data_IF_878001912792
#
_entry.id   IF_878001912792
#
_cell.length_a   1.000
_cell.length_b   1.000
_cell.length_c   1.000
_cell.angle_alpha   90.00
_cell.angle_beta   90.00
_cell.angle_gamma   90.00
#
_symmetry.space_group_name_H-M   'P 1'
#
loop_
_entity.id
_entity.type
_entity.pdbx_description
1 polymer ?
#
# COMPACT_ATOMS: atom_id res chain seq x y z
N UNK A 1 -3.59 -23.86 5.99
CA UNK A 1 -3.18 -23.00 6.80
C UNK A 1 -1.70 -23.10 6.43
N UNK A 2 -0.88 -22.20 6.37
CA UNK A 2 0.53 -22.31 6.84
C UNK A 2 1.05 -22.54 8.23
N UNK A 3 1.28 -23.41 8.86
CA UNK A 3 1.27 -23.32 10.62
C UNK A 3 2.69 -22.42 10.78
N UNK A 4 2.95 -21.58 11.95
CA UNK A 4 4.02 -20.70 12.49
C UNK A 4 5.40 -22.14 13.27
N UNK A 5 5.84 -22.33 12.99
CA UNK A 5 6.98 -23.55 13.41
C UNK A 5 7.74 -22.60 14.98
N UNK A 6 8.27 -21.44 14.33
CA UNK A 6 9.48 -20.92 15.06
C UNK A 6 9.39 -18.88 14.76
N UNK A 7 8.73 -18.54 15.75
CA UNK A 7 8.60 -17.27 15.83
C UNK A 7 9.90 -16.68 16.75
N UNK A 8 10.89 -15.76 16.45
CA UNK A 8 12.01 -15.09 17.19
C UNK A 8 12.39 -14.15 17.08
N UNK A 9 12.44 -13.16 18.08
CA UNK A 9 12.91 -11.68 17.56
C UNK A 9 14.61 -11.59 18.50
N UNK A 10 15.15 -11.07 16.69
CA UNK A 10 16.97 -11.14 17.10
C UNK A 10 16.79 -9.21 16.51
N UNK A 11 18.35 -9.25 17.15
CA UNK A 11 18.94 -7.84 16.96
C UNK A 11 20.02 -8.15 15.96
N UNK A 12 19.51 -7.89 15.17
CA UNK A 12 20.71 -7.13 13.73
C UNK A 12 21.66 -6.33 13.92
N UNK A 13 23.26 -6.56 14.14
CA UNK A 13 23.92 -5.31 14.32
C UNK A 13 24.22 -5.20 12.38
N UNK A 14 23.62 -3.99 12.13
CA UNK A 14 24.66 -3.00 10.97
C UNK A 14 25.88 -2.52 11.19
N UNK A 15 26.77 -2.75 12.14
CA UNK A 15 27.85 -2.45 11.88
C UNK A 15 28.89 -2.56 10.67
N UNK A 16 29.01 -3.30 10.28
CA UNK A 16 29.58 -3.88 9.28
C UNK A 16 29.43 -2.84 7.76
N UNK A 17 28.23 -2.46 7.80
CA UNK A 17 27.93 -2.07 6.44
C UNK A 17 28.75 -0.24 6.62
N UNK A 18 29.02 -0.22 8.12
CA UNK A 18 29.44 1.73 8.13
C UNK A 18 31.24 1.22 8.14
N UNK A 19 32.02 0.17 7.85
CA UNK A 19 32.95 -0.14 7.25
C UNK A 19 33.39 -0.15 6.17
N UNK A 20 32.34 0.21 4.95
CA UNK A 20 32.24 0.11 3.61
C UNK A 20 31.82 1.65 3.08
N UNK A 21 32.21 1.56 1.42
CA UNK A 21 31.61 3.17 1.05
C UNK A 21 30.22 3.49 0.99
N UNK A 22 30.16 4.66 1.45
CA UNK A 22 28.75 5.48 2.26
C UNK A 22 28.07 5.09 1.41
N UNK A 23 27.87 5.22 0.40
CA UNK A 23 27.54 5.26 -1.38
C UNK A 23 26.98 4.06 -1.64
N UNK A 24 26.80 2.96 -0.75
CA UNK A 24 26.39 1.76 -1.24
C UNK A 24 25.68 1.16 -0.01
N UNK A 25 25.81 1.83 1.12
CA UNK A 25 25.44 1.20 2.69
C UNK A 25 24.10 0.84 2.74
N UNK A 26 22.43 1.40 2.45
CA UNK A 26 21.67 1.01 2.77
C UNK A 26 21.06 -0.38 1.78
N UNK A 27 21.46 -0.64 0.69
CA UNK A 27 20.96 -2.24 -0.24
C UNK A 27 22.07 -2.82 0.54
N UNK A 28 23.54 -1.99 1.16
CA UNK A 28 24.03 -3.53 1.80
C UNK A 28 23.82 -3.88 3.39
N UNK A 29 22.82 -2.95 4.21
CA UNK A 29 22.27 -3.23 5.63
C UNK A 29 21.18 -4.28 5.16
N UNK A 30 20.46 -4.25 3.66
CA UNK A 30 18.91 -5.24 3.65
C UNK A 30 19.84 -6.80 3.55
N UNK A 31 21.02 -6.98 2.55
CA UNK A 31 21.70 -7.97 2.11
C UNK A 31 22.27 -8.36 3.58
N UNK A 32 22.53 -7.49 4.39
CA UNK A 32 23.29 -7.79 5.94
C UNK A 32 22.09 -8.82 7.12
N UNK A 33 20.69 -7.77 6.93
CA UNK A 33 19.93 -8.78 7.08
C UNK A 33 19.31 -9.91 6.96
N UNK A 34 19.62 -10.40 5.87
CA UNK A 34 19.04 -11.74 4.57
C UNK A 34 20.62 -12.51 4.97
N UNK A 35 21.82 -12.42 5.14
CA UNK A 35 22.91 -13.12 5.55
C UNK A 35 22.50 -13.48 7.06
N UNK A 36 22.33 -12.28 7.94
CA UNK A 36 22.04 -12.72 9.24
C UNK A 36 20.89 -13.44 9.51
N UNK A 37 19.81 -13.52 9.00
CA UNK A 37 18.41 -14.33 9.29
C UNK A 37 19.10 -15.92 8.65
N UNK A 38 19.75 -16.15 6.95
CA UNK A 38 19.78 -17.40 6.93
C UNK A 38 20.89 -17.88 7.63
N UNK A 39 21.97 -17.63 8.26
CA UNK A 39 22.83 -17.89 9.73
C UNK A 39 22.38 -18.52 10.74
N UNK A 40 20.90 -18.15 10.84
CA UNK A 40 20.06 -18.22 12.21
C UNK A 40 19.07 -19.22 12.25
N UNK A 41 18.19 -19.24 11.08
CA UNK A 41 17.11 -19.69 10.68
C UNK A 41 17.83 -20.82 10.24
N UNK A 42 18.77 -21.04 9.23
CA UNK A 42 19.28 -22.01 8.63
C UNK A 42 18.12 -22.24 7.22
N UNK A 43 17.90 -21.21 6.46
CA UNK A 43 17.44 -20.96 5.10
C UNK A 43 18.23 -19.95 3.96
N UNK A 44 17.40 -20.68 2.71
CA UNK A 44 18.48 -19.85 2.16
C UNK A 44 18.20 -18.87 1.61
N UNK A 45 19.27 -17.90 0.87
CA UNK A 45 18.71 -16.07 0.88
C UNK A 45 17.69 -15.84 -0.42
N UNK A 46 16.91 -16.46 -0.85
CA UNK A 46 16.03 -16.35 -1.72
C UNK A 46 14.74 -16.42 -1.03
N UNK A 47 14.53 -17.28 0.21
CA UNK A 47 13.05 -17.62 0.37
C UNK A 47 13.13 -16.84 1.82
N UNK A 48 13.94 -15.51 1.97
CA UNK A 48 13.63 -14.46 2.94
C UNK A 48 13.33 -13.10 1.92
N UNK A 49 12.06 -13.33 2.98
CA UNK A 49 11.03 -12.14 2.47
C UNK A 49 10.69 -10.67 3.93
N UNK A 50 11.51 -9.54 3.26
CA UNK A 50 11.21 -8.80 4.12
C UNK A 50 10.36 -7.51 3.53
N UNK A 51 9.49 -7.24 4.85
CA UNK A 51 8.37 -6.26 5.05
C UNK A 51 8.99 -4.98 4.81
N UNK A 52 7.85 -4.21 4.39
CA UNK A 52 8.40 -2.91 3.59
C UNK A 52 8.41 -2.05 4.91
N UNK A 53 7.98 -2.55 6.20
CA UNK A 53 8.39 -1.37 7.63
C UNK A 53 10.06 -1.64 7.85
N UNK A 54 10.56 -2.89 7.81
CA UNK A 54 12.00 -3.35 7.93
C UNK A 54 12.78 -2.17 6.85
N UNK A 55 12.01 -2.54 5.73
CA UNK A 55 13.18 -1.56 4.67
C UNK A 55 12.98 0.42 5.17
N UNK A 56 11.35 0.54 5.46
CA UNK A 56 11.68 2.06 5.64
C UNK A 56 12.48 2.22 7.23
N UNK A 57 11.95 1.30 8.37
CA UNK A 57 13.28 1.58 9.07
C UNK A 57 14.91 1.74 8.81
N UNK A 58 15.46 0.69 7.40
CA UNK A 58 16.58 1.25 7.39
C UNK A 58 16.79 2.21 6.57
N UNK A 59 15.60 2.76 5.78
CA UNK A 59 15.71 4.24 4.62
C UNK A 59 15.54 5.28 5.88
N UNK A 60 15.31 5.43 6.90
CA UNK A 60 14.89 6.41 7.36
C UNK A 60 15.75 7.62 7.51
N UNK A 61 16.81 7.03 7.86
CA UNK A 61 17.47 8.15 7.99
C UNK A 61 18.86 8.70 6.16
N UNK A 62 18.17 8.43 5.42
CA UNK A 62 18.78 8.36 3.94
C UNK A 62 19.56 6.95 4.03
N UNK A 63 20.40 7.09 2.24
CA UNK A 63 21.04 6.02 1.80
C UNK A 63 22.35 5.97 2.92
N UNK A 64 22.61 6.85 3.44
CA UNK A 64 24.21 7.52 3.94
C UNK A 64 23.91 7.03 5.45
N UNK A 65 23.22 7.14 5.83
CA UNK A 65 22.74 7.42 7.73
C UNK A 65 22.00 6.05 8.37
N UNK A 66 22.39 4.84 8.04
CA UNK A 66 21.88 3.63 8.07
C UNK A 66 21.90 3.60 10.05
N UNK A 67 20.49 3.19 10.94
CA UNK A 67 20.91 2.69 11.88
C UNK A 67 21.75 1.69 12.31
N UNK A 68 22.59 1.63 13.65
CA UNK A 68 23.82 0.29 13.86
C UNK A 68 23.34 -1.00 14.18
N UNK A 69 22.15 -0.84 15.03
CA UNK A 69 20.85 -2.03 14.75
C UNK A 69 19.75 -1.83 14.79
N UNK A 70 19.54 -3.04 14.13
CA UNK A 70 17.82 -3.06 13.81
C UNK A 70 17.59 -4.28 14.62
N UNK A 71 15.96 -4.16 15.44
CA UNK A 71 15.39 -5.26 16.04
C UNK A 71 14.45 -5.55 14.92
N UNK A 72 14.43 -7.11 14.62
CA UNK A 72 13.85 -7.67 13.61
C UNK A 72 13.05 -9.25 14.75
N UNK A 73 11.81 -9.06 14.34
CA UNK A 73 11.04 -10.30 14.67
C UNK A 73 11.07 -11.38 12.46
N UNK A 74 11.63 -12.17 13.18
CA UNK A 74 11.68 -13.24 12.40
C UNK A 74 10.07 -14.21 12.46
N UNK A 75 9.45 -15.11 11.58
CA UNK A 75 8.67 -15.79 11.78
C UNK A 75 9.46 -16.88 10.72
N UNK A 76 9.87 -17.97 11.21
CA UNK A 76 9.52 -19.15 9.82
C UNK A 76 7.80 -20.18 9.63
N UNK A 77 7.89 -20.31 8.60
CA UNK A 77 6.63 -21.36 8.27
C UNK A 77 7.21 -22.80 8.07
N UNK A 78 6.42 -23.51 8.01
CA UNK A 78 6.81 -24.98 7.18
C UNK A 78 7.00 -24.92 6.27
N UNK A 79 6.50 -24.64 4.96
CA UNK A 79 6.94 -24.02 3.43
C UNK A 79 8.62 -23.51 3.64
N UNK A 80 9.28 -23.70 4.72
CA UNK A 80 10.90 -23.18 4.59
C UNK A 80 11.04 -21.51 4.58
N UNK A 81 9.93 -20.79 3.85
CA UNK A 81 10.04 -19.52 4.18
C UNK A 81 10.25 -18.34 5.29
N UNK A 82 10.51 -17.22 5.04
CA UNK A 82 11.07 -16.25 6.55
C UNK A 82 9.80 -15.06 6.18
N UNK A 83 9.29 -14.71 6.97
CA UNK A 83 8.62 -13.02 6.85
C UNK A 83 9.34 -12.43 8.34
N UNK A 84 9.97 -11.27 7.73
CA UNK A 84 10.90 -10.47 8.63
C UNK A 84 9.89 -9.28 8.45
N UNK A 85 9.87 -8.58 10.14
CA UNK A 85 8.82 -7.62 10.16
C UNK A 85 9.77 -6.89 11.20
N UNK A 86 8.83 -5.44 11.66
CA UNK A 86 10.14 -4.70 12.84
C UNK A 86 8.72 -5.49 14.00
N UNK A 87 9.39 -5.50 15.43
CA UNK A 87 8.45 -6.43 16.61
C UNK A 87 7.94 -5.21 17.08
N UNK A 88 7.54 -3.76 16.61
CA UNK A 88 7.12 -2.65 17.62
C UNK A 88 5.73 -2.20 16.48
N UNK A 89 5.86 -3.09 15.67
CA UNK A 89 4.27 -2.63 14.73
C UNK A 89 3.58 -4.01 15.10
N UNK A 90 1.88 -4.21 15.57
CA UNK A 90 1.40 -5.16 15.74
C UNK A 90 0.98 -5.64 14.15
N UNK A 91 1.38 -6.85 13.82
CA UNK A 91 0.38 -7.57 12.43
C UNK A 91 -0.70 -6.93 11.91
N UNK A 92 -1.36 -6.48 11.39
CA UNK A 92 -2.01 -6.32 10.22
C UNK A 92 -1.57 -7.40 9.14
N UNK A 93 -2.22 -8.20 8.40
CA UNK A 93 -1.67 -8.76 7.12
C UNK A 93 -1.69 -8.38 6.39
N UNK A 94 -1.07 -8.11 5.30
CA UNK A 94 -0.83 -7.47 3.96
C UNK A 94 -1.80 -7.94 3.07
N UNK A 95 -2.49 -9.23 3.20
CA UNK A 95 -3.66 -10.26 2.89
C UNK A 95 -4.76 -9.47 3.25
N UNK A 96 -4.93 -9.10 4.69
CA UNK A 96 -6.11 -8.40 5.16
C UNK A 96 -6.65 -6.85 4.69
N UNK A 97 -5.31 -5.88 4.63
CA UNK A 97 -4.97 -4.64 3.52
C UNK A 97 -5.41 -4.52 2.24
N UNK A 98 -4.73 -5.03 1.34
CA UNK A 98 -5.21 -5.44 -0.21
C UNK A 98 -6.64 -6.25 -0.04
N UNK A 99 -7.10 -6.75 0.64
CA UNK A 99 -8.82 -6.88 0.69
C UNK A 99 -9.25 -5.92 0.79
N UNK A 100 -9.02 -5.10 1.91
CA UNK A 100 -9.56 -4.01 1.93
C UNK A 100 -9.94 -2.81 1.10
N UNK A 101 -8.28 -2.63 0.45
CA UNK A 101 -8.50 -1.82 -0.68
C UNK A 101 -9.05 -2.43 -1.60
N UNK A 102 -9.71 -3.67 -2.14
CA UNK A 102 -10.01 -4.21 -2.98
C UNK A 102 -11.51 -3.83 -3.05
N UNK A 103 -11.94 -3.97 -1.76
CA UNK A 103 -13.31 -3.84 -1.69
C UNK A 103 -14.06 -3.05 -1.25
N UNK A 104 -13.10 -1.73 -0.47
CA UNK A 104 -13.56 -0.37 -0.78
C UNK A 104 -13.50 0.15 -2.22
N UNK A 105 -12.56 -0.13 -2.71
CA UNK A 105 -12.56 0.54 -4.56
C UNK A 105 -13.81 -0.54 -5.25
N UNK A 106 -14.77 -0.28 -5.15
CA UNK A 106 -16.03 -0.32 -5.82
C UNK A 106 -16.10 0.17 -6.53
N UNK A 107 -16.79 -0.16 -8.36
CA UNK A 107 -16.94 0.21 -9.10
C UNK A 107 -17.93 1.54 -8.80
N UNK A 108 -16.86 2.53 -9.29
CA UNK A 108 -17.24 4.03 -9.54
C UNK A 108 -18.41 4.26 -10.69
N UNK A 109 -18.62 3.46 -11.55
CA UNK A 109 -19.76 3.60 -12.49
C UNK A 109 -20.76 3.05 -11.87
N UNK A 110 -21.88 3.72 -11.17
CA UNK A 110 -23.37 3.84 -11.48
C UNK A 110 -23.08 4.80 -12.36
N UNK A 111 -24.43 4.10 -13.30
CA UNK A 111 -24.99 4.77 -14.55
C UNK A 111 -25.99 6.20 -14.41
N UNK A 112 -25.36 7.32 -14.15
CA UNK A 112 -25.91 8.45 -14.09
C UNK A 112 -25.97 9.03 -15.56
N UNK A 113 -26.46 8.03 -15.91
CA UNK A 113 -27.32 8.65 -17.48
C UNK A 113 -28.19 7.94 -18.99
N UNK A 114 -28.72 7.44 -17.53
CA UNK A 114 -30.43 6.71 -18.10
C UNK A 114 -31.66 7.37 -17.48
N UNK A 115 -31.47 8.44 -15.86
CA UNK A 115 -32.20 9.21 -15.58
C UNK A 115 -32.93 10.34 -15.73
N UNK A 116 -30.98 10.99 -16.35
CA UNK A 116 -31.55 12.20 -16.82
C UNK A 116 -32.06 12.41 -18.03
N UNK A 117 -32.17 11.08 -18.94
CA UNK A 117 -32.93 11.21 -20.07
C UNK A 117 -34.33 11.27 -20.04
N UNK A 118 -35.00 10.34 -19.34
CA UNK A 118 -36.35 10.30 -18.51
C UNK A 118 -37.17 11.83 -18.29
N UNK A 119 -36.38 12.69 -17.51
CA UNK A 119 -36.66 13.71 -16.56
C UNK A 119 -36.40 14.83 -17.90
N UNK A 120 -35.45 15.04 -18.73
CA UNK A 120 -35.71 15.61 -19.65
C UNK A 120 -36.18 15.44 -20.61
N UNK A 121 -36.97 14.91 -21.19
CA UNK A 121 -38.66 14.23 -22.03
C UNK A 121 -39.30 14.61 -21.59
N UNK A 122 -39.51 14.55 -20.22
CA UNK A 122 -41.06 14.98 -19.60
C UNK A 122 -41.16 16.98 -19.18
N UNK A 123 -39.89 17.36 -19.18
CA UNK A 123 -40.29 18.88 -19.02
C UNK A 123 -40.30 19.58 -20.92
N UNK A 124 -39.74 18.36 -21.84
CA UNK A 124 -40.32 19.37 -22.65
C UNK A 124 -41.21 18.92 -23.48
N UNK A 125 -42.13 18.26 -22.71
CA UNK A 125 -43.77 17.90 -23.16
C UNK A 125 -44.57 18.97 -22.52
N UNK A 126 -44.09 19.58 -21.03
CA UNK A 126 -44.71 20.41 -20.48
C UNK A 126 -44.63 21.73 -21.17
N UNK A 127 -43.03 22.04 -21.28
CA UNK A 127 -42.61 23.58 -22.46
C UNK A 127 -43.41 23.50 -23.26
N UNK A 128 -43.89 22.38 -24.21
CA UNK A 128 -44.47 22.45 -25.66
C UNK A 128 -45.51 22.89 -25.48
N UNK A 129 -47.21 22.90 -24.47
CA UNK A 129 -47.90 23.11 -24.34
C UNK A 129 -48.08 24.46 -23.54
N UNK A 130 -47.60 24.96 -22.45
CA UNK A 130 -47.37 26.61 -22.53
C UNK A 130 -46.98 27.55 -23.75
N UNK A 131 -46.58 27.12 -24.37
CA UNK A 131 -46.09 28.14 -25.30
C UNK A 131 -47.17 28.36 -26.28
N UNK A 132 -48.27 28.32 -26.45
CA UNK A 132 -49.20 28.51 -27.01
C UNK A 132 -50.59 29.35 -26.95
N UNK A 133 -50.16 30.39 -26.01
CA UNK A 133 -50.77 31.23 -25.01
C UNK A 133 -50.08 32.60 -24.60
N UNK A 134 -49.39 33.39 -25.25
CA UNK A 134 -48.77 34.75 -24.84
C UNK A 134 -48.30 35.44 -25.93
N UNK A 135 -48.96 36.32 -26.66
CA UNK A 135 -49.19 37.47 -27.74
C UNK A 135 -49.31 38.95 -27.01
N UNK A 136 -48.07 39.68 -27.41
CA UNK A 136 -48.62 40.85 -27.62
C UNK A 136 -47.60 42.10 -26.58
N UNK A 137 -46.98 43.31 -27.37
CA UNK A 137 -46.20 44.26 -26.48
C UNK A 137 -44.93 44.13 -26.00
N UNK A 138 -43.74 45.14 -25.76
CA UNK A 138 -43.77 46.40 -26.94
C UNK A 138 -41.96 46.31 -26.97
N UNK A 139 -41.80 46.28 -28.36
CA UNK A 139 -40.83 47.75 -28.72
C UNK A 139 -39.99 48.56 -28.27
N UNK A 140 -39.65 49.19 -28.71
CA UNK A 140 -38.39 50.52 -28.17
C UNK A 140 -37.09 50.60 -27.30
N UNK A 141 -36.51 51.38 -26.97
CA UNK A 141 -35.37 51.62 -27.94
C UNK A 141 -33.98 51.37 -27.74
N UNK A 142 -32.79 51.34 -28.59
CA UNK A 142 -32.27 52.27 -29.30
C UNK A 142 -31.34 50.94 -30.11
#
# INVERSE_FOLDING_TARGET
MAEKEVERIYVVPLRAVKHTPVSGAAPRAIRQVQRFLSRHMKVELKDIWIDESVNHALWARGKYKIPSRIRVRAVKFDDGVVEVSLPEVEFKSFREELKAIKEAKEPILKREGEAEEEEGAEEREETAEEGEGGKVAEEEVV
#
